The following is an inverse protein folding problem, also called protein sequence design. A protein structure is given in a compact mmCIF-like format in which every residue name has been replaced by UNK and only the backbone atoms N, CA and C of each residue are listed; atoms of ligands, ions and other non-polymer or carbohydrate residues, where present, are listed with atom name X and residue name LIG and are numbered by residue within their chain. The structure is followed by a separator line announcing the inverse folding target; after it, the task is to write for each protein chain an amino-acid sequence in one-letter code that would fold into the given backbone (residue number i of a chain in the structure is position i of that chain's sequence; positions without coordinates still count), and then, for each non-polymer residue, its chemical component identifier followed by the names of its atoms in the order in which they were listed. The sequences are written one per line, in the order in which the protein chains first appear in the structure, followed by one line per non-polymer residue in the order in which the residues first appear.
data_IF_155671020458
#
_entry.id   IF_155671020458
#
_cell.length_a   1.000
_cell.length_b   1.000
_cell.length_c   1.000
_cell.angle_alpha   90.00
_cell.angle_beta   90.00
_cell.angle_gamma   90.00
#
_symmetry.space_group_name_H-M   'P 1'
#
loop_
_entity.id
_entity.type
_entity.pdbx_description
1 polymer ?
#
# COMPACT_ATOMS: atom_id res chain seq x y z
N UNK A 1 -11.93 10.75 -1.24
CA UNK A 1 -11.65 9.38 -0.74
C UNK A 1 -10.14 8.81 0.31
N UNK A 2 -9.08 10.18 0.05
CA UNK A 2 -8.10 10.28 1.15
C UNK A 2 -8.96 10.19 2.43
N UNK A 3 -9.72 10.76 3.44
CA UNK A 3 -10.30 10.61 4.68
C UNK A 3 -10.79 9.11 5.54
N UNK A 4 -10.78 8.73 4.24
CA UNK A 4 -10.72 6.81 5.14
C UNK A 4 -9.30 6.29 5.50
N UNK A 5 -8.13 6.86 4.99
CA UNK A 5 -7.19 6.63 5.97
C UNK A 5 -6.74 7.44 7.17
N UNK A 6 -7.59 8.16 7.58
CA UNK A 6 -7.29 9.03 8.30
C UNK A 6 -8.05 8.12 9.89
N UNK A 7 -8.93 7.64 9.25
CA UNK A 7 -9.69 6.35 10.50
C UNK A 7 -8.79 5.07 11.04
N UNK A 8 -8.01 4.69 10.48
CA UNK A 8 -6.86 3.28 10.41
C UNK A 8 -5.97 3.54 10.24
N UNK A 9 -5.37 4.45 10.03
CA UNK A 9 -3.62 5.22 10.10
C UNK A 9 -3.21 5.33 12.06
N UNK A 10 -3.65 5.62 12.49
CA UNK A 10 -4.15 5.91 14.03
C UNK A 10 -3.57 4.68 14.37
N UNK A 11 -3.90 3.31 14.31
CA UNK A 11 -3.79 1.86 14.97
C UNK A 11 -2.32 1.57 14.45
N UNK A 12 -1.52 2.15 13.47
CA UNK A 12 -0.13 1.99 12.80
C UNK A 12 1.00 2.46 13.80
N UNK A 13 0.41 3.26 14.38
CA UNK A 13 0.97 4.18 15.43
C UNK A 13 1.52 3.53 17.03
N UNK A 14 0.55 3.08 16.82
CA UNK A 14 0.24 2.11 18.38
C UNK A 14 0.79 1.10 18.33
N UNK A 15 1.04 0.04 17.27
CA UNK A 15 1.79 -0.83 16.91
C UNK A 15 3.14 -0.89 16.96
N UNK A 16 4.08 0.44 16.38
CA UNK A 16 5.45 0.52 16.34
C UNK A 16 5.40 2.12 16.58
N UNK A 17 6.16 2.21 17.84
CA UNK A 17 6.56 3.37 18.42
C UNK A 17 7.46 4.44 17.28
N UNK A 18 8.40 3.64 16.29
CA UNK A 18 8.97 4.63 15.68
C UNK A 18 8.53 5.15 14.47
N UNK A 19 7.20 4.62 13.80
CA UNK A 19 5.82 5.51 12.94
C UNK A 19 6.06 7.15 13.74
N UNK A 20 6.12 7.01 15.36
CA UNK A 20 6.08 8.43 15.92
C UNK A 20 7.38 8.81 16.13
N UNK A 21 8.23 8.78 15.01
CA UNK A 21 9.42 9.27 15.53
C UNK A 21 10.50 8.63 16.46
N UNK A 22 9.78 7.68 17.53
CA UNK A 22 10.45 7.42 18.41
C UNK A 22 11.33 5.94 18.67
N UNK A 23 12.68 6.20 18.97
CA UNK A 23 13.63 4.65 18.79
C UNK A 23 14.65 4.89 17.72
N UNK A 24 15.09 3.75 17.54
CA UNK A 24 16.26 3.34 16.61
C UNK A 24 16.52 4.42 14.98
N UNK A 25 17.53 5.11 14.66
CA UNK A 25 16.63 5.38 13.58
C UNK A 25 16.66 4.36 12.34
N UNK A 26 17.39 3.35 12.29
CA UNK A 26 17.25 2.67 11.51
C UNK A 26 15.59 2.28 11.52
N UNK A 27 14.97 1.31 12.22
CA UNK A 27 13.56 1.31 12.38
C UNK A 27 12.68 2.52 12.05
N UNK A 28 13.20 3.59 12.32
CA UNK A 28 12.28 4.62 12.28
C UNK A 28 12.59 4.92 10.79
N UNK A 29 13.46 4.98 9.69
CA UNK A 29 13.34 4.78 8.30
C UNK A 29 12.79 4.08 7.66
N UNK A 30 12.78 2.62 8.39
CA UNK A 30 12.05 1.59 7.71
C UNK A 30 10.86 1.45 7.88
N UNK A 31 10.55 1.60 8.88
CA UNK A 31 8.73 1.60 9.37
C UNK A 31 8.29 2.73 8.67
N UNK A 32 8.13 3.77 9.04
CA UNK A 32 8.07 5.19 8.33
C UNK A 32 8.18 5.01 6.28
N UNK A 33 8.89 4.92 6.01
CA UNK A 33 9.19 4.60 4.77
C UNK A 33 8.31 3.62 3.96
N UNK A 34 8.15 2.38 4.49
CA UNK A 34 7.18 1.50 4.62
C UNK A 34 5.62 1.33 4.89
N UNK A 35 5.71 2.32 5.88
CA UNK A 35 3.86 2.75 5.93
C UNK A 35 3.89 3.85 4.50
N UNK A 36 5.01 5.11 4.57
CA UNK A 36 4.53 5.92 2.56
C UNK A 36 4.44 5.16 1.74
N UNK A 37 4.90 3.77 1.48
CA UNK A 37 4.35 3.09 0.07
C UNK A 37 3.41 2.25 0.32
N UNK A 38 2.80 1.94 1.34
CA UNK A 38 1.67 1.66 2.04
C UNK A 38 0.36 2.14 1.97
N UNK A 39 0.45 3.73 2.51
CA UNK A 39 -0.06 4.40 2.32
C UNK A 39 -0.89 4.64 0.59
N UNK A 40 0.30 4.83 -0.09
CA UNK A 40 0.75 5.79 -1.63
C UNK A 40 -0.41 4.27 -2.00
N UNK A 41 -0.16 2.76 -2.13
CA UNK A 41 -1.29 1.91 -2.70
C UNK A 41 -2.39 1.36 -2.45
N UNK A 42 -2.40 1.87 -0.94
CA UNK A 42 -3.94 2.03 -0.53
C UNK A 42 -4.95 3.03 -1.40
N UNK A 43 -4.26 4.50 -1.34
CA UNK A 43 -4.77 5.16 -1.63
C UNK A 43 -5.02 5.36 -3.54
N UNK A 44 -4.02 4.49 -4.29
CA UNK A 44 -4.14 4.09 -5.65
C UNK A 44 -4.77 3.09 -5.72
N UNK A 45 -5.03 1.82 -5.06
CA UNK A 45 -6.69 1.27 -4.69
C UNK A 45 -7.54 1.89 -4.86
N UNK A 46 -8.20 2.90 -4.02
CA UNK A 46 -9.04 3.52 -3.79
C UNK A 46 -9.50 4.35 -4.65
N UNK A 47 -8.87 5.32 -5.06
CA UNK A 47 -8.53 5.62 -6.17
C UNK A 47 -8.93 5.18 -7.95
N UNK A 48 -8.40 3.97 -7.86
CA UNK A 48 -8.22 3.20 -8.68
C UNK A 48 -7.22 4.21 -10.06
N UNK A 49 -5.91 4.69 -9.72
CA UNK A 49 -5.35 5.19 -10.44
C UNK A 49 -3.91 4.78 -9.18
N UNK A 50 -3.01 4.22 -10.20
CA UNK A 50 -1.84 4.03 -9.74
C UNK A 50 -0.67 5.05 -10.21
N UNK A 51 0.26 5.63 -9.28
CA UNK A 51 1.21 6.56 -10.15
C UNK A 51 2.41 5.60 -11.09
N UNK A 52 2.47 6.44 -11.98
CA UNK A 52 3.38 5.48 -13.00
C UNK A 52 2.50 4.18 -14.06
N UNK A 53 1.68 3.61 -13.75
CA UNK A 53 0.98 2.79 -14.05
C UNK A 53 -0.36 3.05 -14.85
N UNK A 54 -0.92 4.31 -14.44
CA UNK A 54 -1.89 4.65 -15.02
C UNK A 54 -3.45 4.65 -13.93
N UNK A 55 -4.68 4.61 -15.07
CA UNK A 55 -5.99 4.23 -14.68
C UNK A 55 -6.43 3.04 -14.85
N UNK A 56 -7.30 2.90 -13.70
CA UNK A 56 -8.00 1.06 -13.57
C UNK A 56 -9.14 1.03 -14.27
N UNK A 57 -10.01 0.99 -15.68
CA UNK A 57 -10.83 1.19 -15.73
C UNK A 57 -11.88 -0.09 -15.65
N UNK A 58 -12.94 0.17 -15.22
CA UNK A 58 -14.23 -0.40 -14.58
C UNK A 58 -14.34 -1.92 -15.16
N UNK A 59 -13.41 -2.50 -15.27
CA UNK A 59 -13.42 -3.87 -15.41
C UNK A 59 -13.25 -4.99 -14.06
N UNK A 60 -13.68 -6.67 -14.51
CA UNK A 60 -13.25 -7.11 -13.19
C UNK A 60 -11.82 -7.28 -12.47
N UNK A 61 -11.08 -7.41 -13.90
CA UNK A 61 -9.80 -7.45 -13.78
C UNK A 61 -9.00 -5.95 -12.94
N UNK A 62 -9.67 -5.12 -13.00
CA UNK A 62 -9.38 -3.92 -12.28
C UNK A 62 -9.66 -3.70 -10.98
N UNK A 63 -10.87 -4.36 -10.64
CA UNK A 63 -11.52 -4.17 -9.11
C UNK A 63 -10.53 -5.17 -8.91
N UNK A 64 -10.34 -6.31 -9.20
CA UNK A 64 -9.14 -7.20 -8.43
C UNK A 64 -7.66 -6.52 -8.75
N UNK A 65 -6.77 -6.33 -9.09
CA UNK A 65 -5.97 -5.51 -9.28
C UNK A 65 -6.13 -3.81 -7.92
N UNK A 66 -7.14 -3.50 -7.91
CA UNK A 66 -7.79 -2.32 -6.73
C UNK A 66 -7.33 -3.33 -5.28
N UNK A 67 -8.00 -4.12 -4.66
CA UNK A 67 -8.15 -5.19 -3.95
C UNK A 67 -6.71 -5.08 -3.59
N UNK A 68 -6.12 -5.99 -4.64
CA UNK A 68 -4.72 -6.28 -4.30
C UNK A 68 -3.80 -5.02 -3.52
N UNK A 69 -3.94 -4.13 -4.57
CA UNK A 69 -3.37 -2.68 -3.74
C UNK A 69 -3.93 -2.31 -2.75
N UNK A 70 -4.48 -2.50 -1.92
CA UNK A 70 -5.09 -1.97 -0.62
C UNK A 70 -4.58 -2.95 0.02
N UNK A 71 -4.78 -4.39 -0.53
CA UNK A 71 -4.25 -5.29 0.54
C UNK A 71 -3.13 -5.60 0.65
N UNK A 72 -2.19 -5.23 -0.29
CA UNK A 72 -0.39 -4.57 -0.14
C UNK A 72 0.10 -3.54 0.54
N UNK A 73 -0.90 -2.48 0.14
CA UNK A 73 -0.65 -1.63 0.94
C UNK A 73 -0.55 -1.33 2.58
N UNK A 74 -2.03 -2.08 2.88
CA UNK A 74 -1.78 -2.37 4.53
C UNK A 74 -1.09 -3.36 5.16
N UNK A 75 -0.96 -4.16 3.74
CA UNK A 75 0.13 -5.15 4.43
C UNK A 75 1.61 -4.42 4.83
N UNK A 76 2.18 -3.41 3.79
CA UNK A 76 3.07 -2.94 3.60
C UNK A 76 3.09 -1.54 5.24
N UNK A 77 1.91 -0.84 5.53
CA UNK A 77 1.34 -0.01 6.24
C UNK A 77 1.69 -0.84 7.73
N UNK A 78 1.70 -2.21 7.74
CA UNK A 78 1.86 -2.94 9.24
C UNK A 78 3.11 -3.01 9.67
N UNK A 79 3.38 -2.45 10.69
CA UNK A 79 4.84 -2.51 10.80
C UNK A 79 5.54 -3.55 11.03
N UNK A 80 5.58 -4.76 10.31
CA UNK A 80 6.49 -5.86 10.47
C UNK A 80 6.58 -6.28 8.94
N UNK A 81 8.21 -6.73 9.17
CA UNK A 81 8.92 -7.30 8.36
C UNK A 81 8.79 -8.31 7.14
N UNK A 82 7.64 -9.20 7.56
CA UNK A 82 7.22 -10.20 6.54
C UNK A 82 6.08 -9.84 5.84
N UNK A 83 4.94 -8.90 6.61
CA UNK A 83 4.10 -7.99 5.98
C UNK A 83 4.47 -7.49 4.63
N UNK A 84 5.41 -6.36 4.99
CA UNK A 84 6.49 -5.54 4.31
C UNK A 84 6.69 -6.23 2.58
N UNK A 85 7.05 -7.36 2.93
CA UNK A 85 7.90 -8.41 1.16
C UNK A 85 6.56 -9.38 0.32
N UNK A 86 5.45 -9.40 1.45
CA UNK A 86 3.96 -9.36 0.85
C UNK A 86 3.34 -8.21 0.17
N UNK A 87 3.36 -7.19 1.03
CA UNK A 87 3.15 -5.98 0.55
C UNK A 87 3.66 -5.36 -0.46
N UNK A 88 5.28 -5.69 -1.13
CA UNK A 88 5.90 -5.32 -2.33
C UNK A 88 5.19 -6.57 -3.32
N UNK A 89 4.88 -7.66 -3.08
CA UNK A 89 4.65 -8.22 -4.36
C UNK A 89 3.04 -8.14 -5.00
N UNK A 90 2.46 -7.34 -4.37
CA UNK A 90 1.29 -6.41 -4.63
C UNK A 90 1.48 -5.77 -6.14
N UNK A 91 2.40 -4.88 -6.39
CA UNK A 91 3.09 -4.20 -6.89
C UNK A 91 2.86 -4.93 -8.51
N UNK A 92 3.49 -5.69 -8.42
CA UNK A 92 4.15 -6.60 -9.81
C UNK A 92 2.53 -7.60 -9.88
N UNK A 93 1.87 -8.08 -8.97
CA UNK A 93 0.54 -8.39 -9.10
C UNK A 93 -0.45 -7.75 -9.83
N UNK A 94 -0.50 -6.02 -9.39
CA UNK A 94 -0.91 -5.41 -10.29
C UNK A 94 -0.90 -4.61 -11.76
N UNK A 95 0.33 -4.82 -11.84
CA UNK A 95 1.01 -4.71 -12.74
C UNK A 95 0.51 -5.87 -13.91
N UNK A 96 0.74 -6.88 -13.49
CA UNK A 96 0.85 -8.45 -14.11
C UNK A 96 -0.62 -7.97 -14.70
N UNK A 97 -1.84 -7.45 -14.06
CA UNK A 97 -3.58 -7.81 -14.36
C UNK A 97 -3.62 -6.32 -15.07
N UNK A 98 -2.53 -5.07 -15.18
CA UNK A 98 -3.01 -4.13 -16.05
C UNK A 98 -2.37 -4.51 -17.21
N UNK A 99 -1.50 -5.12 -17.41
CA UNK A 99 -0.52 -5.35 -18.81
C UNK A 99 -1.65 -6.77 -19.33
N UNK A 100 -2.21 -7.08 -18.78
CA UNK A 100 -2.63 -8.71 -19.56
C UNK A 100 -4.25 -8.33 -20.50
N UNK A 101 -4.20 -6.66 -20.31
CA UNK A 101 -5.01 -5.94 -21.24
C UNK A 101 -4.76 -4.80 -22.59
N UNK A 102 -3.05 -5.18 -22.54
CA UNK A 102 -2.59 -4.29 -23.43
C UNK A 102 -2.06 -5.34 -24.72
N UNK A 103 -2.03 -6.46 -24.49
CA UNK A 103 -1.59 -7.22 -25.57
C UNK A 103 -2.96 -8.26 -25.91
#
# INVERSE_FOLDING_TARGET
RLGSIIYFLPFFFVLNPALVLHGDVVTILLEVGSAMVGIVLIASGLQGYLVFLGSFTRDMSATLARVLLVAGGLALAYPEMISNFVGLAAIPGAAMLHQRRVA
#
